data_IF_852270709567
#
_entry.id   IF_852270709567
#
_cell.length_a   1.000
_cell.length_b   1.000
_cell.length_c   1.000
_cell.angle_alpha   90.00
_cell.angle_beta   90.00
_cell.angle_gamma   90.00
#
_symmetry.space_group_name_H-M   'P 1'
#
loop_
_entity.id
_entity.type
_entity.pdbx_description
1 polymer ?
#
# COMPACT_ATOMS: atom_id res chain seq x y z
N UNK A 1 -5.96 17.47 44.55
CA UNK A 1 -6.59 16.84 44.56
C UNK A 1 -6.91 16.02 42.99
N UNK A 2 -7.14 14.90 42.23
CA UNK A 2 -7.32 14.41 41.22
C UNK A 2 -8.79 14.47 40.89
N UNK A 3 -9.41 14.67 39.67
CA UNK A 3 -10.58 14.68 39.11
C UNK A 3 -10.64 15.24 37.63
N UNK A 4 -11.53 15.11 36.78
CA UNK A 4 -11.79 13.55 36.33
C UNK A 4 -12.13 13.45 34.94
N UNK A 5 -11.79 13.26 33.93
CA UNK A 5 -11.96 12.91 32.49
C UNK A 5 -13.59 12.54 32.18
N UNK A 6 -14.60 13.48 31.24
CA UNK A 6 -15.76 13.18 31.41
C UNK A 6 -16.17 12.89 29.92
N UNK A 7 -16.10 11.53 29.97
CA UNK A 7 -16.67 11.25 28.70
C UNK A 7 -18.15 11.17 28.23
N UNK A 8 -18.31 11.51 27.20
CA UNK A 8 -19.29 11.50 26.66
C UNK A 8 -20.25 10.29 25.76
N UNK A 9 -20.45 9.39 26.05
CA UNK A 9 -21.11 8.14 25.76
C UNK A 9 -22.58 8.39 25.45
N UNK A 10 -23.30 8.73 23.87
CA UNK A 10 -24.44 8.87 23.61
C UNK A 10 -25.04 7.27 23.39
N UNK A 11 -25.91 6.89 23.98
CA UNK A 11 -26.33 5.50 23.90
C UNK A 11 -28.00 5.86 22.97
N UNK A 12 -28.12 5.34 22.25
CA UNK A 12 -29.53 5.22 21.23
C UNK A 12 -30.62 3.56 22.07
N UNK A 13 -31.99 4.90 22.21
CA UNK A 13 -32.47 3.62 22.89
C UNK A 13 -32.99 2.93 22.17
N UNK A 14 -33.57 1.90 22.94
CA UNK A 14 -34.39 0.69 22.22
C UNK A 14 -36.22 0.95 22.60
N UNK A 15 -36.40 0.60 21.61
CA UNK A 15 -37.90 0.22 21.38
C UNK A 15 -38.13 -0.82 20.70
N UNK A 16 -38.90 -1.86 20.27
CA UNK A 16 -40.17 -2.47 21.51
C UNK A 16 -40.66 -3.14 21.30
N UNK A 17 -41.03 -4.39 20.91
CA UNK A 17 -41.79 -5.62 20.76
C UNK A 17 -42.82 -5.71 19.63
N UNK A 18 -43.12 -7.35 19.24
CA UNK A 18 -43.67 -7.89 19.60
C UNK A 18 -43.24 -9.94 19.13
N UNK A 19 -43.96 -10.59 19.95
CA UNK A 19 -43.43 -12.07 20.06
C UNK A 19 -44.15 -12.82 18.97
N UNK A 20 -43.22 -13.88 18.31
CA UNK A 20 -44.06 -15.22 18.66
C UNK A 20 -42.41 -16.60 18.26
N UNK A 21 -43.01 -17.13 19.62
CA UNK A 21 -42.27 -18.31 19.86
C UNK A 21 -42.49 -19.27 18.95
N UNK A 22 -41.10 -19.91 18.36
CA UNK A 22 -41.06 -21.36 17.99
C UNK A 22 -39.28 -21.72 18.73
N UNK A 23 -39.98 -23.04 19.24
CA UNK A 23 -38.44 -23.30 19.53
C UNK A 23 -37.82 -24.31 18.99
N UNK A 24 -36.54 -23.89 18.10
CA UNK A 24 -35.70 -25.47 17.81
C UNK A 24 -34.26 -24.42 17.81
N UNK A 25 -33.88 -25.98 18.72
CA UNK A 25 -31.99 -25.47 18.68
C UNK A 25 -30.92 -25.60 17.81
N UNK A 26 -30.22 -24.29 18.02
CA UNK A 26 -28.44 -24.54 17.35
C UNK A 26 -28.45 -25.00 15.55
N UNK A 27 -27.95 -23.16 15.19
CA UNK A 27 -26.91 -23.16 14.01
C UNK A 27 -27.19 -22.03 13.54
N UNK A 28 -26.04 -21.11 13.56
CA UNK A 28 -26.62 -19.92 12.38
C UNK A 28 -25.20 -20.37 10.91
N UNK A 29 -26.18 -20.96 10.37
CA UNK A 29 -25.78 -20.97 8.95
C UNK A 29 -24.70 -20.09 8.30
N UNK A 30 -23.36 -20.21 8.09
CA UNK A 30 -22.55 -19.39 7.32
C UNK A 30 -22.87 -19.37 6.01
N UNK A 31 -23.93 -18.56 5.86
CA UNK A 31 -23.48 -18.48 4.01
C UNK A 31 -22.55 -17.44 3.38
N UNK A 32 -21.66 -18.18 3.61
CA UNK A 32 -20.35 -17.75 2.93
C UNK A 32 -20.92 -17.80 1.30
N UNK A 33 -20.99 -16.27 0.91
CA UNK A 33 -20.89 -15.99 -0.27
C UNK A 33 -19.53 -17.01 -1.06
N UNK A 34 -20.08 -18.03 -1.68
CA UNK A 34 -19.04 -18.67 -2.52
C UNK A 34 -19.31 -17.53 -3.82
N UNK A 35 -18.15 -16.40 -3.90
CA UNK A 35 -17.94 -15.98 -4.89
C UNK A 35 -17.35 -17.49 -5.22
N UNK A 36 -17.50 -18.29 -6.14
CA UNK A 36 -16.53 -18.91 -7.51
C UNK A 36 -16.02 -17.82 -8.41
N UNK A 37 -14.18 -18.16 -8.05
CA UNK A 37 -13.49 -17.63 -8.75
C UNK A 37 -13.58 -18.53 -9.91
N UNK A 38 -13.93 -18.42 -11.00
CA UNK A 38 -13.89 -18.80 -12.50
C UNK A 38 -13.08 -18.64 -13.29
N UNK A 39 -11.22 -18.73 -12.55
CA UNK A 39 -10.42 -18.78 -13.23
C UNK A 39 -9.29 -19.65 -12.60
N UNK A 40 -9.77 -21.21 -12.80
CA UNK A 40 -8.38 -21.58 -12.34
C UNK A 40 -7.44 -21.53 -13.44
N UNK A 41 -6.29 -20.37 -12.51
CA UNK A 41 -4.92 -20.75 -13.10
C UNK A 41 -4.16 -22.09 -12.18
N UNK A 42 -4.17 -23.26 -13.71
CA UNK A 42 -3.34 -24.11 -13.07
C UNK A 42 -2.13 -23.89 -12.88
N UNK A 43 -1.16 -23.78 -12.10
CA UNK A 43 -0.42 -23.70 -11.57
C UNK A 43 0.72 -24.99 -12.27
N UNK A 44 1.21 -25.05 -13.80
CA UNK A 44 1.84 -25.73 -14.87
C UNK A 44 2.64 -24.64 -13.95
N UNK A 45 3.92 -25.35 -13.02
CA UNK A 45 5.21 -24.90 -13.00
C UNK A 45 6.11 -25.48 -13.98
N UNK A 46 5.80 -24.37 -15.03
CA UNK A 46 6.91 -24.13 -16.00
C UNK A 46 8.35 -23.57 -15.23
N UNK A 47 9.49 -24.59 -15.46
CA UNK A 47 10.48 -23.86 -15.74
C UNK A 47 10.51 -23.00 -15.96
N UNK A 48 11.14 -21.75 -16.00
CA UNK A 48 11.20 -20.55 -16.14
C UNK A 48 12.23 -20.65 -17.33
N UNK A 49 12.13 -21.29 -18.57
CA UNK A 49 13.27 -21.46 -19.56
C UNK A 49 12.46 -19.92 -20.61
N UNK A 50 13.58 -19.00 -20.80
CA UNK A 50 13.24 -17.64 -21.77
C UNK A 50 13.15 -18.02 -22.97
N UNK A 51 12.53 -17.07 -23.25
CA UNK A 51 11.70 -17.25 -24.77
C UNK A 51 13.08 -17.03 -25.46
N UNK A 52 13.17 -17.84 -26.14
CA UNK A 52 13.84 -18.27 -27.44
C UNK A 52 14.26 -16.89 -28.26
N UNK A 53 15.42 -16.52 -28.31
CA UNK A 53 16.39 -15.55 -28.60
C UNK A 53 16.33 -14.75 -28.07
N UNK A 54 15.86 -14.24 -26.93
CA UNK A 54 16.39 -13.15 -25.57
C UNK A 54 17.50 -14.25 -24.68
N UNK A 55 19.01 -13.36 -25.30
CA UNK A 55 19.88 -14.04 -24.45
C UNK A 55 19.64 -13.24 -22.62
N UNK A 56 19.36 -13.95 -22.01
CA UNK A 56 19.67 -13.56 -20.91
C UNK A 56 21.25 -12.99 -20.27
N UNK A 57 21.60 -12.33 -20.85
CA UNK A 57 23.18 -11.50 -20.46
C UNK A 57 22.79 -10.04 -21.46
N UNK A 58 21.70 -10.01 -22.01
CA UNK A 58 21.19 -8.76 -22.84
C UNK A 58 21.26 -7.92 -22.16
N UNK A 59 20.83 -7.51 -20.99
CA UNK A 59 20.74 -6.91 -19.91
C UNK A 59 21.08 -7.29 -18.72
N UNK A 60 22.33 -7.60 -18.21
CA UNK A 60 22.69 -7.25 -17.13
C UNK A 60 22.31 -6.85 -16.08
N UNK A 61 21.13 -7.02 -15.31
CA UNK A 61 20.72 -6.82 -13.79
C UNK A 61 21.44 -6.84 -13.40
N UNK A 62 22.02 -6.38 -12.39
CA UNK A 62 23.50 -5.99 -11.43
C UNK A 62 22.23 -6.77 -9.83
N UNK A 63 21.00 -7.04 -9.71
CA UNK A 63 20.88 -7.42 -9.07
C UNK A 63 20.04 -8.92 -8.43
N UNK A 64 21.10 -10.23 -8.00
CA UNK A 64 20.30 -11.29 -8.00
C UNK A 64 19.04 -11.45 -8.33
N UNK A 65 18.32 -12.51 -8.12
CA UNK A 65 16.88 -12.57 -8.55
C UNK A 65 15.87 -12.81 -7.10
N UNK A 66 16.79 -13.16 -6.41
CA UNK A 66 16.33 -13.07 -5.26
C UNK A 66 16.47 -11.94 -4.27
N UNK A 67 17.32 -10.57 -4.69
CA UNK A 67 17.65 -9.64 -4.16
C UNK A 67 15.92 -8.73 -4.73
N UNK A 68 15.80 -8.82 -6.22
CA UNK A 68 14.66 -8.28 -6.57
C UNK A 68 13.23 -9.04 -6.19
N UNK A 69 13.19 -9.54 -5.84
CA UNK A 69 12.12 -10.58 -5.46
C UNK A 69 11.99 -10.10 -4.21
N UNK A 70 13.00 -9.55 -3.27
CA UNK A 70 12.69 -9.52 -1.79
C UNK A 70 12.30 -7.46 -1.84
N UNK A 71 12.52 -7.31 -2.86
CA UNK A 71 12.58 -5.35 -2.81
C UNK A 71 10.98 -5.45 -3.55
N UNK A 72 10.45 -6.28 -4.46
CA UNK A 72 9.07 -6.04 -5.31
C UNK A 72 8.06 -6.59 -4.02
N UNK A 73 8.99 -7.94 -3.64
CA UNK A 73 7.65 -7.84 -2.27
C UNK A 73 7.64 -7.23 -1.37
N UNK A 74 8.50 -6.01 -0.65
CA UNK A 74 8.39 -5.24 0.27
C UNK A 74 7.38 -4.22 -0.27
N UNK A 75 8.01 -3.71 -1.35
CA UNK A 75 6.95 -2.78 -2.30
C UNK A 75 5.49 -2.93 -2.22
N UNK A 76 5.01 -3.97 -2.65
CA UNK A 76 3.69 -4.93 -2.73
C UNK A 76 2.72 -4.86 -1.82
N UNK A 77 4.10 -5.53 -0.21
CA UNK A 77 3.53 -5.18 1.03
C UNK A 77 2.96 -3.39 1.35
N UNK A 78 3.84 -2.30 1.11
CA UNK A 78 3.52 -1.53 1.39
C UNK A 78 2.40 -0.77 0.48
N UNK A 79 2.10 -0.72 -0.30
CA UNK A 79 0.75 -0.52 -1.36
C UNK A 79 0.00 -1.44 -0.84
N UNK A 80 -0.27 -2.52 -0.51
CA UNK A 80 -1.82 -3.21 -0.18
C UNK A 80 -1.71 -2.60 1.12
N UNK A 81 -0.90 -2.72 2.38
CA UNK A 81 -1.45 -2.05 3.49
C UNK A 81 -1.84 -0.45 3.54
N UNK A 82 -1.47 0.34 2.61
CA UNK A 82 -1.76 1.73 2.36
C UNK A 82 -3.00 1.92 1.54
N UNK A 83 -3.10 1.33 0.90
CA UNK A 83 -4.16 0.99 -0.07
C UNK A 83 -4.01 2.12 -1.32
N UNK A 84 -2.66 1.95 -1.42
CA UNK A 84 -1.67 2.79 -3.01
C UNK A 84 -2.61 1.64 -4.32
N UNK A 85 -2.86 2.53 -5.02
CA UNK A 85 -3.24 1.87 -5.89
C UNK A 85 -1.98 1.28 -7.64
N UNK A 86 -2.05 0.31 -7.97
CA UNK A 86 -1.03 -0.21 -8.26
C UNK A 86 0.03 0.37 -9.55
N UNK A 87 -1.03 1.37 -10.26
CA UNK A 87 -1.24 2.01 -11.38
C UNK A 87 0.08 3.27 -10.88
N UNK A 88 0.03 3.52 -9.99
CA UNK A 88 1.00 4.70 -9.03
C UNK A 88 2.58 4.40 -9.30
N UNK A 89 2.61 2.79 -9.50
CA UNK A 89 4.40 2.54 -10.18
C UNK A 89 4.39 2.31 -10.97
N UNK A 90 3.68 2.36 -12.06
CA UNK A 90 3.99 2.76 -13.84
C UNK A 90 4.03 4.34 -14.29
N UNK A 91 2.84 4.82 -14.06
CA UNK A 91 1.83 6.32 -13.72
C UNK A 91 2.93 7.43 -13.58
N UNK A 92 3.40 7.46 -12.36
CA UNK A 92 3.60 8.21 -11.17
C UNK A 92 5.45 8.57 -11.50
N UNK A 93 5.62 10.23 -10.99
CA UNK A 93 6.95 10.24 -12.01
C UNK A 93 7.59 9.70 -10.04
N UNK A 94 7.10 9.88 -8.98
CA UNK A 94 7.47 9.72 -8.04
C UNK A 94 7.91 8.02 -7.96
N UNK A 95 7.52 7.35 -8.06
CA UNK A 95 7.61 6.19 -7.57
C UNK A 95 9.11 5.85 -8.07
N UNK A 96 9.19 5.64 -9.07
CA UNK A 96 10.62 5.23 -9.53
C UNK A 96 11.83 6.61 -9.23
N UNK A 97 11.44 7.65 -9.12
CA UNK A 97 12.27 8.78 -8.75
C UNK A 97 12.90 8.03 -7.01
N UNK A 98 12.14 8.02 -6.24
CA UNK A 98 11.78 7.34 -4.61
C UNK A 98 12.68 6.03 -4.93
N UNK A 99 12.87 5.55 -5.66
CA UNK A 99 13.88 4.10 -5.92
C UNK A 99 14.92 4.43 -5.87
N UNK A 100 15.29 5.54 -7.04
CA UNK A 100 16.43 6.03 -7.81
C UNK A 100 17.21 6.79 -6.48
N UNK A 101 16.79 8.05 -5.97
CA UNK A 101 17.34 8.48 -4.93
C UNK A 101 17.84 7.28 -3.62
N UNK A 102 16.72 6.28 -3.57
CA UNK A 102 17.29 5.64 -2.50
C UNK A 102 18.66 4.79 -2.60
N UNK A 103 19.00 4.63 -3.79
CA UNK A 103 19.70 3.26 -4.70
C UNK A 103 21.36 4.76 -4.90
N UNK A 104 21.30 5.85 -5.20
CA UNK A 104 21.87 7.07 -4.87
C UNK A 104 22.53 6.93 -3.53
N UNK A 105 21.43 7.02 -2.54
CA UNK A 105 22.08 6.99 -1.19
C UNK A 105 22.47 6.44 -0.69
N UNK A 106 22.71 5.02 -1.38
CA UNK A 106 23.29 3.60 -0.63
C UNK A 106 22.16 2.83 0.65
N UNK A 107 23.37 1.66 1.10
CA UNK A 107 22.74 0.91 2.06
C UNK A 107 22.79 1.32 3.16
N UNK A 108 23.29 2.56 4.27
CA UNK A 108 23.31 3.37 5.03
C UNK A 108 22.20 4.07 5.26
N UNK A 109 20.85 4.47 4.66
CA UNK A 109 20.49 5.39 4.49
C UNK A 109 19.44 4.68 5.72
N UNK A 110 18.96 5.90 6.47
CA UNK A 110 17.76 5.09 7.28
C UNK A 110 16.84 5.81 7.05
N UNK A 111 15.59 5.69 6.51
CA UNK A 111 14.62 6.12 6.32
C UNK A 111 13.85 7.24 7.20
N UNK A 112 13.70 8.49 6.95
CA UNK A 112 12.94 9.55 7.74
C UNK A 112 11.77 8.84 8.30
N UNK A 113 11.81 9.70 9.71
CA UNK A 113 10.63 10.12 10.47
C UNK A 113 9.46 10.63 9.54
N UNK A 114 7.96 9.86 10.01
CA UNK A 114 6.94 10.59 9.38
C UNK A 114 6.63 12.27 10.21
N UNK A 115 7.12 12.50 11.12
CA UNK A 115 7.11 13.90 11.40
C UNK A 115 8.06 14.57 10.83
N UNK A 116 9.51 14.34 9.89
CA UNK A 116 9.93 15.03 9.75
C UNK A 116 9.60 15.35 7.84
N UNK A 117 9.11 13.92 7.15
CA UNK A 117 8.39 13.63 6.30
C UNK A 117 7.14 15.45 6.03
N UNK A 118 6.27 15.00 7.26
CA UNK A 118 5.08 16.01 7.52
C UNK A 118 5.23 17.48 7.63
N UNK A 119 6.38 18.01 8.38
CA UNK A 119 6.52 19.06 8.76
C UNK A 119 7.94 19.25 7.94
N UNK A 120 9.23 19.24 8.17
CA UNK A 120 10.38 19.52 7.32
C UNK A 120 10.52 19.86 5.54
N UNK A 121 10.40 18.06 5.13
CA UNK A 121 10.68 18.00 4.18
C UNK A 121 9.91 18.60 3.04
N UNK A 122 8.20 18.20 3.65
CA UNK A 122 6.88 18.40 3.18
C UNK A 122 6.61 20.31 2.68
N UNK A 123 7.33 20.76 3.79
CA UNK A 123 7.47 22.77 3.89
C UNK A 123 8.36 22.66 2.89
N UNK A 124 9.40 22.09 2.98
CA UNK A 124 10.43 22.51 1.51
C UNK A 124 10.54 22.53 0.34
N UNK A 125 9.95 21.37 -0.02
CA UNK A 125 8.88 21.05 -1.68
C UNK A 125 8.00 22.29 -1.88
N UNK A 126 6.80 22.63 -0.85
CA UNK A 126 5.63 23.86 -1.29
C UNK A 126 6.60 25.01 -1.68
N UNK A 127 7.75 25.25 -0.68
CA UNK A 127 8.62 26.57 -0.74
C UNK A 127 9.13 26.55 -1.86
N UNK A 128 9.78 25.51 -2.87
CA UNK A 128 10.56 25.66 -3.57
C UNK A 128 9.41 25.93 -5.21
N UNK A 129 8.31 25.26 -5.14
CA UNK A 129 7.51 24.64 -5.88
C UNK A 129 6.76 26.30 -6.19
N UNK A 130 6.33 27.24 -4.80
CA UNK A 130 6.20 28.65 -4.32
C UNK A 130 6.92 29.66 -5.36
N UNK A 131 8.11 29.19 -5.26
CA UNK A 131 9.42 30.15 -6.10
C UNK A 131 9.59 30.14 -7.30
N UNK A 132 8.82 29.13 -7.67
CA UNK A 132 8.95 28.34 -9.47
C UNK A 132 7.75 28.93 -10.03
N UNK A 133 6.56 28.72 -9.00
CA UNK A 133 5.02 29.54 -10.09
C UNK A 133 5.56 31.18 -9.71
N UNK A 134 6.15 31.99 -8.88
CA UNK A 134 6.41 32.67 -8.64
C UNK A 134 7.07 33.70 -9.83
N UNK A 135 8.66 32.64 -10.08
CA UNK A 135 9.57 33.00 -11.00
C UNK A 135 8.77 33.32 -12.47
N UNK A 136 8.02 31.83 -12.91
CA UNK A 136 6.58 31.93 -13.99
C UNK A 136 5.85 32.98 -14.74
N UNK A 137 5.27 33.33 -13.01
CA UNK A 137 4.18 34.37 -13.10
C UNK A 137 4.96 35.71 -13.41
N UNK A 138 5.98 36.27 -13.18
CA UNK A 138 7.03 37.16 -13.18
C UNK A 138 7.39 37.39 -14.34
N UNK A 139 7.38 36.80 -15.30
CA UNK A 139 7.62 36.50 -17.01
C UNK A 139 6.74 37.01 -18.02
#
# INVERSE_FOLDING_TARGET
MKQGIKENRRIFEKGGQDHQKGASSSQPSNARIKCKPTHSFSVRERASTPPKGIDPYMFPSKFSTKDVKKVGKTISTFFLFNAIPFNVADSGPYHQSMIDIIVEAGPSIKGPMGYRIRNTYLEEEVKELVVYITTLKAK
#
